data_IF_250507650506
#
_entry.id   IF_250507650506
#
_cell.length_a   1.000
_cell.length_b   1.000
_cell.length_c   1.000
_cell.angle_alpha   90.00
_cell.angle_beta   90.00
_cell.angle_gamma   90.00
#
_symmetry.space_group_name_H-M   'P 1'
#
loop_
_entity.id
_entity.type
_entity.pdbx_description
1 polymer ?
#
# COMPACT_ATOMS: atom_id res chain seq x y z
N UNK A 1 -10.41 0.06 19.58
CA UNK A 1 -9.46 0.34 19.28
C UNK A 1 -9.57 0.05 17.58
N UNK A 2 -9.01 0.80 17.20
CA UNK A 2 -8.62 0.27 15.36
C UNK A 2 -7.69 -0.15 15.00
N UNK A 3 -7.42 -1.49 14.31
CA UNK A 3 -5.95 -1.58 13.63
C UNK A 3 -5.97 -1.59 12.57
N UNK A 4 -5.25 -0.68 11.63
CA UNK A 4 -5.04 -0.22 10.34
C UNK A 4 -3.94 -1.47 9.69
N UNK A 5 -4.18 -1.72 8.27
CA UNK A 5 -3.67 -3.15 7.51
C UNK A 5 -3.45 -2.74 6.67
N UNK A 6 -2.13 -2.57 6.48
CA UNK A 6 -1.47 -1.42 5.15
C UNK A 6 -0.84 -2.58 4.26
N UNK A 7 -1.41 -2.31 2.99
CA UNK A 7 -0.60 -3.78 2.04
C UNK A 7 0.22 -2.38 1.02
N UNK A 8 2.18 -2.36 1.58
CA UNK A 8 2.44 -1.68 0.79
C UNK A 8 3.17 -2.33 -0.96
N UNK A 9 3.22 -1.60 -1.70
CA UNK A 9 3.70 -1.63 -2.99
C UNK A 9 5.43 -2.55 -2.73
N UNK A 10 5.91 -3.46 -3.15
CA UNK A 10 4.95 -3.95 -4.35
C UNK A 10 4.29 -5.18 -3.97
N UNK A 11 2.93 -5.11 -4.18
CA UNK A 11 2.28 -6.28 -4.55
C UNK A 11 1.05 -6.53 -6.08
N UNK A 12 1.34 -7.69 -6.42
CA UNK A 12 0.57 -7.83 -7.72
C UNK A 12 -0.82 -7.69 -7.74
N UNK A 13 -1.32 -6.72 -8.84
CA UNK A 13 -2.69 -6.01 -8.84
C UNK A 13 -3.54 -7.28 -8.85
N UNK A 14 -3.35 -8.62 -9.45
CA UNK A 14 -4.29 -9.71 -9.42
C UNK A 14 -4.39 -10.28 -8.69
N UNK A 15 -3.06 -10.27 -7.38
CA UNK A 15 -3.57 -11.39 -6.14
C UNK A 15 -3.93 -10.38 -4.97
N UNK A 16 -5.32 -10.78 -4.50
CA UNK A 16 -5.44 -10.00 -3.65
C UNK A 16 -4.34 -10.64 -1.97
N UNK A 17 -4.51 -9.71 -1.17
CA UNK A 17 -3.63 -9.41 -0.07
C UNK A 17 -4.10 -10.31 0.82
N UNK A 18 -3.82 -11.77 0.50
CA UNK A 18 -4.56 -12.60 1.60
C UNK A 18 -4.01 -12.76 3.09
N UNK A 19 -2.96 -12.51 3.04
CA UNK A 19 -2.45 -12.09 4.69
C UNK A 19 -3.31 -11.24 5.13
N UNK A 20 -3.35 -9.93 4.15
CA UNK A 20 -4.45 -8.63 5.12
C UNK A 20 -5.79 -9.65 5.47
N UNK A 21 -6.24 -10.13 4.40
CA UNK A 21 -7.58 -11.24 4.98
C UNK A 21 -7.50 -12.03 5.88
N UNK A 22 -6.50 -12.68 6.09
CA UNK A 22 -5.90 -13.28 7.03
C UNK A 22 -5.68 -12.49 8.57
N UNK A 23 -5.28 -11.75 8.52
CA UNK A 23 -4.82 -10.82 9.92
C UNK A 23 -6.22 -10.30 10.06
N UNK A 24 -7.28 -9.69 9.24
CA UNK A 24 -8.56 -8.73 9.65
C UNK A 24 -9.47 -9.86 10.09
N UNK A 25 -9.66 -11.61 9.46
CA UNK A 25 -10.41 -11.98 10.51
C UNK A 25 -10.02 -12.61 11.64
N UNK A 26 -8.75 -12.90 11.94
CA UNK A 26 -7.99 -12.77 13.50
C UNK A 26 -8.72 -11.60 14.55
N UNK A 27 -8.76 -10.30 14.00
CA UNK A 27 -8.76 -9.38 14.67
C UNK A 27 -10.56 -9.22 14.72
N UNK A 28 -11.15 -9.65 13.91
CA UNK A 28 -12.44 -9.47 13.62
C UNK A 28 -13.32 -10.76 14.87
N UNK A 29 -12.35 -11.59 15.01
CA UNK A 29 -12.92 -12.74 15.99
C UNK A 29 -12.36 -12.39 17.21
N UNK A 30 -11.51 -11.64 17.70
CA UNK A 30 -11.16 -11.11 18.74
C UNK A 30 -11.68 -9.72 18.99
N UNK A 31 -12.68 -9.26 18.46
CA UNK A 31 -13.45 -8.53 18.82
C UNK A 31 -12.81 -6.65 18.16
N UNK A 32 -11.74 -7.19 17.65
CA UNK A 32 -10.98 -5.39 17.06
C UNK A 32 -11.63 -5.38 16.06
N UNK A 33 -11.39 -3.65 15.76
CA UNK A 33 -12.18 -3.26 14.73
C UNK A 33 -10.74 -3.20 13.95
N UNK A 34 -10.56 -3.15 12.19
CA UNK A 34 -9.64 -3.15 11.70
C UNK A 34 -10.28 -2.85 10.71
N UNK A 35 -9.28 -1.28 10.13
CA UNK A 35 -9.06 -0.56 8.39
C UNK A 35 -8.39 -1.22 7.65
N UNK A 36 -8.75 -1.63 6.18
CA UNK A 36 -7.57 -2.44 5.37
C UNK A 36 -7.32 -0.98 4.40
N UNK A 37 -5.76 -1.03 4.00
CA UNK A 37 -5.45 0.45 3.66
C UNK A 37 -4.75 -0.45 2.13
N UNK A 38 -4.97 -0.62 1.26
CA UNK A 38 -4.22 -1.01 -0.35
C UNK A 38 -3.60 0.36 -0.88
N UNK A 39 -2.07 0.79 -0.25
CA UNK A 39 -1.45 2.14 -1.15
C UNK A 39 -0.95 1.37 -2.29
N UNK A 40 -0.74 0.00 -2.82
CA UNK A 40 -0.47 -0.63 -4.39
C UNK A 40 -1.51 -0.76 -4.77
N UNK A 41 -2.74 -0.77 -4.95
CA UNK A 41 -3.69 -0.18 -5.82
C UNK A 41 -3.97 0.76 -5.98
N UNK A 42 -3.80 1.67 -4.53
CA UNK A 42 -4.67 3.06 -4.66
C UNK A 42 -3.49 3.75 -5.26
N UNK A 43 -2.23 3.71 -5.45
CA UNK A 43 -1.20 4.21 -6.11
C UNK A 43 -1.21 3.40 -7.88
N UNK A 44 -1.14 2.95 -7.74
CA UNK A 44 -1.58 2.25 -9.48
C UNK A 44 -2.46 3.20 -10.25
N UNK A 45 -3.68 2.70 -9.10
CA UNK A 45 -4.99 3.51 -9.97
C UNK A 45 -4.76 4.97 -9.98
N UNK A 46 -3.73 5.86 -9.46
CA UNK A 46 -3.72 7.08 -9.31
C UNK A 46 -3.12 7.26 -10.53
N UNK A 47 -2.03 6.72 -11.07
CA UNK A 47 -1.03 6.56 -11.88
C UNK A 47 -1.75 6.72 -13.42
N UNK A 48 -2.14 7.80 -14.02
CA UNK A 48 -3.30 8.27 -15.38
C UNK A 48 -1.82 7.89 -16.37
N UNK A 49 -0.55 8.37 -16.24
CA UNK A 49 0.45 7.71 -17.36
C UNK A 49 0.58 6.21 -17.89
N UNK A 50 0.18 6.25 -19.12
CA UNK A 50 0.04 4.58 -19.61
C UNK A 50 1.46 4.27 -19.25
N UNK A 51 2.63 4.76 -19.73
CA UNK A 51 4.06 4.57 -19.71
C UNK A 51 4.02 4.10 -17.92
N UNK A 52 4.17 5.20 -17.32
CA UNK A 52 3.81 5.27 -15.69
C UNK A 52 3.36 3.45 -15.37
N UNK A 53 2.23 3.66 -15.37
CA UNK A 53 1.34 2.09 -15.33
C UNK A 53 2.03 1.09 -15.87
N UNK A 54 2.21 0.67 -16.97
CA UNK A 54 3.83 -0.81 -17.97
C UNK A 54 4.42 -0.57 -16.94
N UNK A 55 5.22 0.35 -16.34
CA UNK A 55 6.08 0.29 -15.87
C UNK A 55 6.27 0.02 -14.51
N UNK A 56 5.26 0.44 -13.30
CA UNK A 56 4.60 0.03 -12.41
C UNK A 56 4.29 -1.99 -12.64
N UNK A 57 3.72 -2.19 -13.86
CA UNK A 57 3.09 -3.66 -14.09
C UNK A 57 4.66 -4.70 -14.56
N UNK A 58 5.66 -4.45 -14.81
CA UNK A 58 6.88 -4.35 -15.15
C UNK A 58 7.86 -4.66 -13.99
N UNK A 59 7.45 -3.35 -13.17
CA UNK A 59 8.41 -3.83 -12.06
C UNK A 59 7.55 -4.63 -11.04
N UNK A 60 6.33 -5.07 -11.18
CA UNK A 60 5.89 -6.61 -10.22
C UNK A 60 6.57 -7.44 -10.96
N UNK A 61 7.02 -8.05 -12.21
CA UNK A 61 7.70 -8.91 -13.14
C UNK A 61 9.42 -8.74 -12.93
N UNK A 62 10.08 -7.37 -12.33
CA UNK A 62 11.39 -7.32 -12.16
C UNK A 62 11.69 -6.69 -10.94
N UNK A 63 13.25 -6.22 -11.01
CA UNK A 63 13.95 -6.32 -9.46
C UNK A 63 13.93 -4.75 -9.26
N UNK A 64 13.23 -4.03 -9.97
CA UNK A 64 13.16 -2.45 -9.92
C UNK A 64 12.86 -2.03 -8.35
N UNK A 65 12.07 -2.77 -7.77
CA UNK A 65 11.55 -2.00 -5.64
C UNK A 65 13.12 -2.42 -5.30
N UNK A 66 13.64 -3.25 -5.57
CA UNK A 66 15.40 -2.94 -4.83
C UNK A 66 16.25 -2.17 -5.36
N UNK A 67 16.06 -1.06 -6.03
CA UNK A 67 16.89 -0.12 -6.94
C UNK A 67 16.56 0.63 -5.83
N UNK A 68 17.12 1.43 -4.62
CA UNK A 68 16.24 2.02 -3.61
C UNK A 68 16.49 3.88 -5.04
N UNK A 69 16.97 4.35 -5.71
CA UNK A 69 17.30 5.44 -6.48
C UNK A 69 15.60 5.48 -7.19
N UNK A 70 15.30 4.35 -7.45
CA UNK A 70 14.37 4.37 -8.40
C UNK A 70 12.97 4.17 -7.15
N UNK A 71 13.11 3.67 -6.39
CA UNK A 71 11.74 4.08 -5.30
C UNK A 71 11.81 5.25 -4.86
N UNK A 72 12.67 6.27 -4.81
CA UNK A 72 13.10 7.74 -4.33
C UNK A 72 12.60 8.46 -4.89
N UNK A 73 12.55 8.33 -6.18
CA UNK A 73 12.53 9.05 -7.46
C UNK A 73 11.30 9.04 -7.73
N UNK A 74 10.74 8.24 -7.79
CA UNK A 74 8.87 7.44 -7.56
C UNK A 74 8.23 8.21 -6.74
N UNK A 75 8.72 7.69 -5.34
CA UNK A 75 7.74 8.56 -4.37
C UNK A 75 7.73 10.06 -3.93
N UNK A 76 8.85 10.70 -4.60
CA UNK A 76 8.66 11.86 -4.52
C UNK A 76 7.95 12.75 -5.70
N UNK A 77 8.05 12.03 -7.06
CA UNK A 77 6.82 12.28 -8.03
C UNK A 77 5.72 12.55 -7.22
N UNK A 78 5.24 11.28 -6.87
CA UNK A 78 3.86 10.98 -5.71
C UNK A 78 3.96 11.38 -4.73
N UNK A 79 4.70 12.56 -3.84
CA UNK A 79 4.88 12.96 -2.32
C UNK A 79 3.54 13.03 -2.31
N UNK A 80 2.63 13.98 -2.71
CA UNK A 80 1.61 14.58 -2.33
C UNK A 80 0.44 13.64 -2.18
N UNK A 81 0.71 12.62 -2.95
CA UNK A 81 -0.80 11.46 -2.71
C UNK A 81 0.13 10.67 -1.97
N UNK A 82 0.91 9.97 -1.63
CA UNK A 82 1.41 9.19 -0.63
C UNK A 82 1.67 10.05 0.92
N UNK A 83 1.82 10.85 0.87
CA UNK A 83 1.26 11.91 2.37
C UNK A 83 0.30 12.07 2.77
N UNK A 84 -1.01 12.21 1.44
CA UNK A 84 -2.25 12.25 1.98
C UNK A 84 -2.82 10.76 2.56
N UNK A 85 -2.39 9.75 1.91
CA UNK A 85 -2.54 8.42 2.04
C UNK A 85 -2.24 7.99 3.61
N UNK A 86 -1.04 8.81 4.08
CA UNK A 86 -0.19 8.18 5.41
C UNK A 86 -1.10 9.34 6.13
N UNK A 87 -1.52 10.18 5.65
CA UNK A 87 -2.38 11.07 7.05
C UNK A 87 -3.71 10.53 7.54
N UNK A 88 -4.40 9.67 6.32
CA UNK A 88 -5.32 9.09 6.68
C UNK A 88 -5.35 7.80 7.38
N UNK A 89 -4.05 7.36 7.33
CA UNK A 89 -3.82 5.74 8.30
C UNK A 89 -3.35 6.61 10.11
N UNK A 90 -2.63 7.60 9.94
CA UNK A 90 -2.42 8.06 11.24
C UNK A 90 -3.66 9.03 11.56
N UNK A 91 -4.71 9.05 11.46
CA UNK A 91 -6.01 9.95 11.61
C UNK A 91 -6.72 8.65 12.12
N UNK A 92 -6.30 7.44 12.28
CA UNK A 92 -6.95 6.24 12.52
C UNK A 92 -6.57 6.31 14.60
N UNK A 93 -5.72 7.06 14.94
CA UNK A 93 -5.07 6.95 16.33
C UNK A 93 -4.53 6.26 16.91
N UNK A 94 -3.55 4.92 15.58
CA UNK A 94 -3.55 4.16 16.07
C UNK A 94 -2.16 3.89 17.17
N UNK A 95 -2.00 3.19 17.95
CA UNK A 95 -0.42 2.44 18.14
C UNK A 95 0.00 1.62 17.33
N UNK A 96 1.54 2.63 16.87
CA UNK A 96 2.01 1.56 15.71
C UNK A 96 3.02 0.25 16.34
N UNK A 97 2.66 -0.83 15.92
CA UNK A 97 3.18 -1.98 16.64
C UNK A 97 4.52 -2.63 15.62
N UNK A 98 5.62 -2.53 15.79
CA UNK A 98 6.44 -2.53 14.38
C UNK A 98 6.84 -4.20 14.53
#
# INVERSE_FOLDING_TARGET
MIVPLINCPSWHLDYPPYNLALLKAVLTQNGFESACFDLNLAFYNQITNDIERKSWLAMQEGNCWEHKEFVVKLFQKHRAFIEDYVFRIIGLSSEVIC
#
